data_IF_471744592658
#
_entry.id   IF_471744592658
#
_cell.length_a   1.000
_cell.length_b   1.000
_cell.length_c   1.000
_cell.angle_alpha   90.00
_cell.angle_beta   90.00
_cell.angle_gamma   90.00
#
_symmetry.space_group_name_H-M   'P 1'
#
loop_
_entity.id
_entity.type
_entity.pdbx_description
1 polymer ?
#
# COMPACT_ATOMS: atom_id res chain seq x y z
N UNK A 1 -10.99 -18.88 6.24
CA UNK A 1 -10.26 -19.01 5.44
C UNK A 1 -9.90 -17.22 4.33
N UNK A 2 -11.31 -16.95 3.85
CA UNK A 2 -11.17 -15.23 3.61
C UNK A 2 -10.49 -14.33 3.73
N UNK A 3 -10.19 -14.42 5.39
CA UNK A 3 -10.00 -13.54 6.00
C UNK A 3 -8.27 -13.05 5.80
N UNK A 4 -8.01 -14.59 5.98
CA UNK A 4 -6.18 -14.50 6.33
C UNK A 4 -6.13 -14.28 4.69
N UNK A 5 -7.03 -14.72 3.54
CA UNK A 5 -6.34 -14.20 2.48
C UNK A 5 -6.19 -12.92 2.08
N UNK A 6 -7.49 -12.31 2.47
CA UNK A 6 -7.43 -10.28 2.25
C UNK A 6 -6.50 -9.95 3.39
N UNK A 7 -6.06 -10.90 4.29
CA UNK A 7 -4.94 -10.48 5.13
C UNK A 7 -3.35 -9.89 4.30
N UNK A 8 -3.49 -11.71 4.30
CA UNK A 8 -2.05 -12.06 3.19
C UNK A 8 -2.00 -10.65 2.01
N UNK A 9 -2.82 -10.44 1.71
CA UNK A 9 -2.89 -9.82 0.04
C UNK A 9 -2.86 -7.99 0.80
N UNK A 10 -3.22 -7.79 2.23
CA UNK A 10 -3.26 -5.90 2.05
C UNK A 10 -1.60 -6.01 3.01
N UNK A 11 -1.43 -7.32 3.71
CA UNK A 11 0.06 -7.41 3.70
C UNK A 11 1.54 -7.21 3.03
N UNK A 12 1.23 -7.80 2.00
CA UNK A 12 2.28 -8.09 0.81
C UNK A 12 1.70 -6.32 0.10
N UNK A 13 0.86 -5.85 0.03
CA UNK A 13 0.61 -4.15 -0.53
C UNK A 13 1.23 -3.17 0.43
N UNK A 14 1.49 -3.61 2.03
CA UNK A 14 2.20 -2.68 2.72
C UNK A 14 3.59 -2.97 2.40
N UNK A 15 4.05 -4.29 2.46
CA UNK A 15 5.64 -4.36 2.20
C UNK A 15 5.75 -3.79 0.53
N UNK A 16 4.97 -3.43 -0.68
CA UNK A 16 5.46 -3.07 -1.54
C UNK A 16 5.70 -1.67 -1.64
N UNK A 17 4.14 -1.13 -0.65
CA UNK A 17 4.40 0.40 -0.70
C UNK A 17 5.61 0.92 -0.21
N UNK A 18 6.53 0.20 0.86
CA UNK A 18 7.39 0.76 1.39
C UNK A 18 8.95 0.68 0.08
N UNK A 19 8.85 -0.29 -0.43
CA UNK A 19 9.73 -0.73 -1.20
C UNK A 19 9.48 0.29 -2.14
N UNK A 20 8.29 0.57 -2.69
CA UNK A 20 7.51 1.10 -3.97
C UNK A 20 8.38 3.09 -3.89
N UNK A 21 8.14 3.44 -2.17
CA UNK A 21 8.55 4.75 -1.77
C UNK A 21 9.48 5.25 -2.67
N UNK A 22 10.81 5.00 -2.31
CA UNK A 22 12.16 5.93 -3.19
C UNK A 22 11.98 5.99 -4.49
N UNK A 23 10.94 5.12 -5.83
CA UNK A 23 11.03 5.55 -6.64
C UNK A 23 9.66 6.03 -7.17
N UNK A 24 8.33 5.47 -6.30
CA UNK A 24 7.16 6.20 -6.86
C UNK A 24 6.44 6.77 -5.82
N UNK A 25 7.20 8.23 -5.01
CA UNK A 25 6.09 8.36 -3.42
C UNK A 25 4.53 8.29 -3.62
N UNK A 26 4.51 9.27 -4.51
CA UNK A 26 2.96 9.28 -4.29
C UNK A 26 2.01 8.00 -4.54
N UNK A 27 2.11 7.55 -5.71
CA UNK A 27 1.67 6.02 -5.83
C UNK A 27 1.98 5.51 -4.24
N UNK A 28 2.92 5.12 -3.87
CA UNK A 28 3.08 4.42 -2.03
C UNK A 28 2.53 4.80 -1.06
N UNK A 29 2.46 6.57 -1.01
CA UNK A 29 1.30 6.80 0.03
C UNK A 29 0.35 6.46 -0.18
N UNK A 30 -0.21 6.69 -1.27
CA UNK A 30 -1.75 6.49 -1.80
C UNK A 30 -1.87 4.98 -1.32
N UNK A 31 -0.91 4.00 -1.72
CA UNK A 31 -1.70 2.67 -1.57
C UNK A 31 -1.30 2.52 0.10
N UNK A 32 -0.28 3.05 0.72
CA UNK A 32 -0.53 3.22 2.07
C UNK A 32 -1.79 3.86 2.89
N UNK A 33 -2.26 4.72 2.33
CA UNK A 33 -3.50 5.57 3.22
C UNK A 33 -4.39 4.44 2.64
N UNK A 34 -4.67 3.73 1.30
CA UNK A 34 -5.83 2.50 1.12
C UNK A 34 -6.01 1.70 1.60
N UNK A 35 -5.12 0.77 1.91
CA UNK A 35 -4.48 -0.46 3.11
C UNK A 35 -4.57 -0.19 4.59
N UNK A 36 -4.87 1.53 4.99
CA UNK A 36 -5.17 1.75 5.77
C UNK A 36 -4.03 1.77 7.19
N UNK A 37 -2.66 1.77 6.39
CA UNK A 37 -1.66 1.59 7.59
C UNK A 37 -1.73 2.96 8.38
N UNK A 38 -1.38 2.49 9.53
CA UNK A 38 -1.25 3.98 10.27
C UNK A 38 0.69 4.69 10.18
N UNK A 39 0.59 5.50 10.88
CA UNK A 39 1.85 6.25 10.46
C UNK A 39 2.02 6.95 9.24
N UNK A 40 3.09 7.68 8.91
CA UNK A 40 3.07 8.11 7.70
C UNK A 40 4.36 7.63 6.97
N UNK A 41 3.73 6.64 6.09
CA UNK A 41 4.98 6.08 5.00
C UNK A 41 6.74 6.86 5.18
N UNK A 42 6.73 8.00 4.86
CA UNK A 42 7.92 9.21 4.62
C UNK A 42 8.43 9.00 6.38
N UNK A 43 8.08 8.27 7.49
CA UNK A 43 8.98 7.75 8.39
C UNK A 43 9.29 6.48 8.79
N UNK A 44 8.29 5.87 7.87
CA UNK A 44 9.01 4.59 8.27
C UNK A 44 10.31 3.79 7.42
N UNK A 45 10.83 3.10 8.29
CA UNK A 45 12.26 2.63 7.82
C UNK A 45 12.08 0.89 7.34
N UNK A 46 12.96 0.78 6.51
CA UNK A 46 13.16 -0.86 5.33
C UNK A 46 13.62 -1.81 6.69
N UNK A 47 13.98 -1.58 7.57
CA UNK A 47 14.53 -2.59 8.45
C UNK A 47 13.66 -2.75 9.61
N UNK A 48 12.37 -2.08 9.32
CA UNK A 48 11.96 -1.88 10.62
C UNK A 48 10.06 -2.71 10.03
N UNK A 49 10.14 -1.85 8.93
CA UNK A 49 8.87 -2.23 7.95
C UNK A 49 8.66 -3.47 7.57
N UNK A 50 9.85 -4.29 6.85
CA UNK A 50 9.85 -5.21 6.19
C UNK A 50 9.56 -6.76 6.93
N UNK A 51 8.88 -6.60 8.10
CA UNK A 51 8.50 -7.57 8.79
C UNK A 51 6.80 -7.72 8.12
N UNK A 52 6.79 -9.14 7.99
CA UNK A 52 5.59 -9.69 7.64
C UNK A 52 4.56 -9.93 9.43
N UNK A 53 3.69 -9.09 9.19
CA UNK A 53 3.06 -9.42 10.37
C UNK A 53 3.18 -8.28 11.44
N UNK A 54 3.46 -7.51 11.20
CA UNK A 54 3.71 -6.39 11.87
C UNK A 54 2.65 -5.31 12.37
N UNK A 55 1.35 -5.32 12.04
CA UNK A 55 0.54 -4.69 11.95
C UNK A 55 -0.89 -5.71 12.52
N UNK A 56 -1.44 -5.42 13.88
CA UNK A 56 -2.95 -6.03 14.31
C UNK A 56 -4.10 -6.06 13.30
N UNK A 57 -4.40 -7.38 13.35
CA UNK A 57 -6.05 -7.15 12.31
C UNK A 57 -7.03 -5.91 13.00
N UNK A 58 -7.21 -5.87 12.09
CA UNK A 58 -8.15 -4.46 12.27
C UNK A 58 -8.25 -3.44 11.34
N UNK A 59 -7.07 -3.04 10.54
CA UNK A 59 -6.98 -2.23 9.47
C UNK A 59 -8.38 -1.66 8.58
N UNK A 60 -8.85 -0.66 8.47
CA UNK A 60 -10.16 -0.34 7.69
C UNK A 60 -9.34 -0.20 6.59
N UNK A 61 -9.66 -0.94 5.40
CA UNK A 61 -9.15 -0.86 3.60
C UNK A 61 -10.32 0.46 3.31
N UNK A 62 -9.66 1.32 2.74
CA UNK A 62 -10.75 2.69 1.54
C UNK A 62 -10.54 2.43 0.50
N UNK A 63 -11.09 2.32 -0.04
CA UNK A 63 -11.83 2.64 -1.83
C UNK A 63 -11.09 4.27 -2.78
N UNK A 64 -9.82 3.77 -2.10
CA UNK A 64 -9.49 5.26 -2.76
C UNK A 64 -9.42 5.31 -4.22
N UNK A 65 -8.95 6.62 -4.90
CA UNK A 65 -8.77 6.54 -6.44
C UNK A 65 -8.15 5.19 -7.79
N UNK A 66 -7.78 5.25 -8.11
CA UNK A 66 -7.25 3.93 -9.23
C UNK A 66 -5.77 4.77 -9.09
N UNK A 67 -4.36 4.06 -8.59
CA UNK A 67 -3.14 4.56 -8.63
C UNK A 67 -2.75 5.15 -10.03
N UNK A 68 -3.23 4.45 -11.02
CA UNK A 68 -2.25 4.66 -12.20
C UNK A 68 -3.51 4.64 -13.13
N UNK A 69 -3.83 5.90 -13.53
CA UNK A 69 -5.30 5.98 -14.71
C UNK A 69 -4.43 5.55 -15.63
N UNK A 70 -5.43 5.19 -16.61
CA UNK A 70 -5.42 4.51 -18.04
C UNK A 70 -5.01 5.57 -19.03
N UNK A 71 -4.00 5.51 -19.65
CA UNK A 71 -3.08 6.36 -20.59
C UNK A 71 -4.27 6.16 -21.74
N UNK A 72 -5.16 7.10 -22.17
CA UNK A 72 -5.94 7.44 -23.38
C UNK A 72 -4.78 7.64 -24.74
N UNK A 73 -5.42 7.04 -25.38
CA UNK A 73 -4.32 7.47 -26.85
C UNK A 73 -5.04 8.47 -27.30
N UNK A 74 -4.47 9.65 -27.63
CA UNK A 74 -4.14 11.02 -28.08
C UNK A 74 -4.45 11.08 -30.00
N UNK A 75 -5.55 10.77 -29.95
CA UNK A 75 -6.55 10.69 -31.81
C UNK A 75 -5.93 12.01 -32.21
N UNK A 76 -5.02 11.88 -32.70
CA UNK A 76 -3.70 12.90 -33.43
C UNK A 76 -5.29 12.83 -34.51
#
# INVERSE_FOLDING_TARGET
ALSNILYTLREGLRIVAVYLYPFMPDAAANIWVQIGAEDKIEDCRFDEEVVWGKESRGCKVDKGAPLFPRIEEVKG
#
